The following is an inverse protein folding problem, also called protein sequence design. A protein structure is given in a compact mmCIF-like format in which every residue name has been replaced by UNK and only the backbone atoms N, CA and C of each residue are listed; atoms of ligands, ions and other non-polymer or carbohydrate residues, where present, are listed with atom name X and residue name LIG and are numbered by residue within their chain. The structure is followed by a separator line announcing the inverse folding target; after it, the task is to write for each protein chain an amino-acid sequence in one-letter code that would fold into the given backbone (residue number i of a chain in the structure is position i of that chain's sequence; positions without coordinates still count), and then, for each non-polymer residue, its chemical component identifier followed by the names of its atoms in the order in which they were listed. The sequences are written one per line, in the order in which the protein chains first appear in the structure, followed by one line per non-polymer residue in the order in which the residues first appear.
data_IF_319160743062
#
_entry.id   IF_319160743062
#
_cell.length_a   1.000
_cell.length_b   1.000
_cell.length_c   1.000
_cell.angle_alpha   90.00
_cell.angle_beta   90.00
_cell.angle_gamma   90.00
#
_symmetry.space_group_name_H-M   'P 1'
#
loop_
_entity.id
_entity.type
_entity.pdbx_description
1 polymer ?
#
# COMPACT_ATOMS: atom_id res chain seq x y z
N UNK A 1 14.78 -5.03 16.12
CA UNK A 1 14.65 -6.08 15.03
C UNK A 1 15.08 -5.90 14.34
N UNK A 2 16.25 -6.06 13.64
CA UNK A 2 16.59 -5.99 11.73
C UNK A 2 16.02 -7.36 11.17
N UNK A 3 14.54 -7.17 11.34
CA UNK A 3 14.21 -7.93 10.15
C UNK A 3 15.13 -7.70 8.30
N UNK A 4 15.51 -8.96 8.35
CA UNK A 4 16.45 -9.21 7.29
C UNK A 4 15.69 -8.48 5.93
N UNK A 5 14.73 -8.12 5.84
CA UNK A 5 14.38 -7.59 4.84
C UNK A 5 14.21 -6.00 4.89
N UNK A 6 14.82 -5.26 5.59
CA UNK A 6 15.48 -3.90 5.75
C UNK A 6 16.27 -3.33 4.27
N UNK A 7 18.20 -4.31 4.97
CA UNK A 7 18.75 -3.48 3.72
C UNK A 7 18.22 -3.57 2.40
N UNK A 8 16.99 -4.24 2.23
CA UNK A 8 16.81 -4.84 0.50
C UNK A 8 15.87 -3.76 0.52
N UNK A 9 15.04 -3.57 0.76
CA UNK A 9 13.77 -2.81 1.17
C UNK A 9 13.82 -1.79 0.92
N UNK A 10 14.59 -0.97 1.98
CA UNK A 10 15.19 0.54 1.84
C UNK A 10 15.64 0.91 0.59
N UNK A 11 16.54 0.40 -0.22
CA UNK A 11 16.73 0.88 -0.99
C UNK A 11 15.85 0.97 -2.21
N UNK A 12 14.98 -0.19 -2.43
CA UNK A 12 13.92 -0.26 -3.09
C UNK A 12 12.80 1.17 -3.01
N UNK A 13 12.30 1.45 -1.75
CA UNK A 13 11.65 2.23 -1.42
C UNK A 13 12.51 4.12 -1.56
N UNK A 14 14.04 3.88 -1.55
CA UNK A 14 14.74 4.91 -2.30
C UNK A 14 14.53 4.94 -3.84
N UNK A 15 14.62 4.22 -4.63
CA UNK A 15 14.23 4.11 -6.24
C UNK A 15 13.14 4.57 -6.32
N UNK A 16 12.00 3.69 -5.87
CA UNK A 16 10.58 3.71 -6.47
C UNK A 16 10.78 5.35 -5.82
N UNK A 17 10.92 5.80 -4.58
CA UNK A 17 10.94 7.48 -4.38
C UNK A 17 11.42 7.94 -5.89
N UNK A 18 12.61 8.56 -6.25
CA UNK A 18 13.43 8.97 -7.30
C UNK A 18 12.45 8.75 -8.38
N UNK A 19 11.89 7.22 -9.25
CA UNK A 19 11.76 6.74 -10.61
C UNK A 19 9.71 7.32 -10.54
N UNK A 20 9.13 7.22 -9.02
CA UNK A 20 7.84 7.39 -9.50
C UNK A 20 7.65 9.01 -9.69
N UNK A 21 7.84 9.75 -9.78
CA UNK A 21 7.70 11.29 -10.26
C UNK A 21 7.67 11.49 -11.51
N UNK A 22 8.87 10.73 -12.37
CA UNK A 22 8.53 10.75 -13.95
C UNK A 22 7.84 9.21 -14.20
N UNK A 23 7.38 8.20 -13.43
CA UNK A 23 6.52 7.90 -14.27
C UNK A 23 5.18 8.15 -13.56
N UNK A 24 4.34 8.64 -12.63
CA UNK A 24 3.20 9.98 -12.61
C UNK A 24 3.26 10.92 -13.84
N UNK A 25 4.27 11.40 -14.67
CA UNK A 25 4.89 12.20 -15.47
C UNK A 25 3.66 11.82 -16.93
N UNK A 26 4.34 10.42 -16.92
CA UNK A 26 3.74 10.28 -18.58
C UNK A 26 2.02 10.07 -18.74
N UNK A 27 1.51 9.89 -19.89
CA UNK A 27 0.29 10.13 -20.00
C UNK A 27 -1.00 8.66 -19.13
N UNK A 28 -0.37 7.92 -19.14
CA UNK A 28 -0.76 6.50 -17.90
C UNK A 28 -0.96 6.71 -16.74
N UNK A 29 0.36 7.96 -16.23
CA UNK A 29 0.80 7.97 -15.00
C UNK A 29 -0.17 8.10 -13.67
N UNK A 30 -1.14 8.97 -14.05
CA UNK A 30 -2.11 8.74 -12.69
C UNK A 30 -2.77 7.44 -12.61
N UNK A 31 -2.89 6.91 -13.66
CA UNK A 31 -3.64 5.03 -13.28
C UNK A 31 -2.48 4.15 -12.62
N UNK A 32 -1.34 4.81 -12.60
CA UNK A 32 -0.77 3.82 -11.89
C UNK A 32 -1.00 3.54 -10.56
N UNK A 33 -0.51 2.58 -9.48
CA UNK A 33 -1.16 2.09 -8.02
C UNK A 33 -0.07 3.51 -7.47
N UNK A 34 -0.60 2.78 -6.17
CA UNK A 34 0.69 3.46 -5.16
C UNK A 34 1.39 2.52 -4.84
N UNK A 35 2.96 3.10 -5.45
CA UNK A 35 3.99 2.16 -5.16
C UNK A 35 4.34 2.29 -3.62
N UNK A 36 4.12 3.25 -3.02
CA UNK A 36 4.59 3.30 -1.37
C UNK A 36 3.97 2.14 -0.96
N UNK A 37 2.39 2.26 -0.69
CA UNK A 37 1.56 1.38 -0.69
C UNK A 37 2.22 0.00 -0.73
N UNK A 38 2.03 -0.65 -2.08
CA UNK A 38 2.67 -1.95 -2.14
C UNK A 38 3.82 -2.21 -1.90
N UNK A 39 4.67 -1.96 -1.69
CA UNK A 39 6.24 -1.50 -0.82
C UNK A 39 5.62 -2.05 0.47
N UNK A 40 4.47 -1.16 0.97
CA UNK A 40 3.66 -1.52 2.67
C UNK A 40 3.56 -2.86 2.67
N UNK A 41 2.68 -3.27 1.96
CA UNK A 41 2.03 -4.39 2.05
C UNK A 41 2.75 -5.69 2.12
N UNK A 42 3.64 -5.81 0.91
CA UNK A 42 5.06 -6.48 1.40
C UNK A 42 6.24 -6.46 2.51
N UNK A 43 6.77 -5.09 3.35
CA UNK A 43 7.54 -5.17 4.05
C UNK A 43 6.69 -5.40 5.24
N UNK A 44 5.48 -5.14 5.53
CA UNK A 44 4.78 -5.80 6.71
C UNK A 44 3.96 -6.74 6.53
N UNK A 45 4.64 -8.10 6.73
CA UNK A 45 3.28 -9.22 6.93
C UNK A 45 2.53 -9.20 7.82
N UNK A 46 1.45 -9.74 7.82
CA UNK A 46 0.18 -9.71 8.00
C UNK A 46 0.39 -10.05 9.94
N UNK A 47 1.19 -11.62 10.02
CA UNK A 47 1.52 -11.73 10.74
C UNK A 47 2.60 -11.50 12.42
N UNK A 48 2.87 -10.16 11.47
CA UNK A 48 4.39 -9.39 12.18
C UNK A 48 3.62 -9.40 13.68
N UNK A 49 5.07 -9.53 14.58
CA UNK A 49 4.79 -9.71 15.98
C UNK A 49 4.65 -8.40 16.82
N UNK A 50 4.98 -7.69 16.00
CA UNK A 50 4.85 -6.06 16.55
C UNK A 50 4.53 -4.99 15.69
N UNK A 51 3.77 -4.12 16.03
CA UNK A 51 2.74 -2.86 16.04
C UNK A 51 3.99 -1.76 15.90
N UNK A 52 5.36 -2.25 15.78
CA UNK A 52 6.15 -0.71 16.36
C UNK A 52 7.14 -1.01 14.69
N UNK A 53 7.34 -2.35 13.96
CA UNK A 53 8.24 -2.60 13.14
C UNK A 53 6.55 -2.00 11.77
N UNK A 54 5.48 -2.15 11.89
CA UNK A 54 4.42 -1.46 11.17
C UNK A 54 4.77 -0.29 11.05
N UNK A 55 4.99 0.75 12.23
CA UNK A 55 4.85 1.91 12.27
C UNK A 55 5.88 2.51 11.56
N UNK A 56 7.31 2.09 11.91
CA UNK A 56 8.31 2.75 11.48
C UNK A 56 7.90 2.40 9.94
N UNK A 57 7.59 1.29 9.20
CA UNK A 57 7.35 1.32 7.77
C UNK A 57 6.58 2.39 7.38
N UNK A 58 5.33 2.50 7.84
CA UNK A 58 4.52 3.62 7.52
C UNK A 58 5.12 4.87 7.78
N UNK A 59 5.53 5.13 8.52
CA UNK A 59 6.44 6.70 9.03
C UNK A 59 7.32 6.69 7.93
N UNK A 60 7.81 5.38 7.50
CA UNK A 60 9.19 5.95 6.32
C UNK A 60 8.40 6.16 4.69
N UNK A 61 7.59 5.36 4.81
CA UNK A 61 7.36 5.40 3.42
C UNK A 61 6.18 6.71 3.20
N UNK A 62 5.46 7.05 4.42
CA UNK A 62 4.46 8.34 4.00
C UNK A 62 5.58 9.80 3.96
N UNK A 63 6.76 9.56 4.53
CA UNK A 63 7.57 10.50 4.36
C UNK A 63 8.12 10.68 3.06
N UNK A 64 9.22 9.59 2.83
CA UNK A 64 9.49 9.53 1.47
C UNK A 64 8.08 9.87 0.16
N UNK A 65 7.11 9.21 0.47
CA UNK A 65 5.64 9.56 -0.30
C UNK A 65 5.72 10.57 -0.24
N UNK A 66 5.36 11.70 0.47
CA UNK A 66 5.51 13.42 1.31
C UNK A 66 6.00 13.98 0.00
N UNK A 67 7.63 13.50 0.57
CA UNK A 67 8.52 14.56 -0.51
C UNK A 67 8.56 14.29 -2.13
N UNK A 68 7.90 13.50 -2.37
CA UNK A 68 7.56 13.80 -3.53
C UNK A 68 6.25 13.13 -4.37
N UNK A 69 5.03 13.59 -3.22
CA UNK A 69 4.26 14.30 -3.60
C UNK A 69 3.24 15.90 -3.27
N UNK A 70 2.37 16.20 -3.91
CA UNK A 70 1.88 17.43 -3.14
C UNK A 70 0.78 17.00 -2.05
N UNK A 71 1.01 15.87 -1.24
CA UNK A 71 0.03 15.36 -0.70
C UNK A 71 1.02 15.89 0.62
N UNK A 72 -0.03 15.96 1.73
CA UNK A 72 0.31 16.43 3.33
C UNK A 72 1.22 15.13 3.87
N UNK A 73 2.32 14.76 4.61
CA UNK A 73 2.87 14.09 5.23
C UNK A 73 1.52 12.89 6.01
N UNK A 74 1.05 13.83 6.25
CA UNK A 74 -0.46 13.40 7.41
C UNK A 74 -1.43 12.53 7.02
N UNK A 75 -1.95 13.63 5.65
CA UNK A 75 -2.16 12.03 4.71
C UNK A 75 -1.81 11.22 4.18
N UNK A 76 -0.63 11.02 3.88
CA UNK A 76 0.19 9.98 3.32
C UNK A 76 0.07 9.09 4.48
N UNK A 77 0.64 9.29 6.16
CA UNK A 77 0.55 8.41 7.08
C UNK A 77 -1.17 7.88 7.26
N UNK A 78 -1.94 8.57 7.44
CA UNK A 78 -2.98 8.32 7.69
C UNK A 78 -3.74 7.41 6.15
N UNK A 79 -3.33 7.44 4.70
CA UNK A 79 -3.90 6.77 3.79
C UNK A 79 -3.18 5.01 4.18
N UNK A 80 -1.85 5.20 4.21
CA UNK A 80 -1.24 4.09 4.52
C UNK A 80 -1.33 3.08 5.58
N UNK A 81 -1.29 3.73 6.42
CA UNK A 81 -2.09 3.44 8.33
C UNK A 81 -3.50 2.70 7.85
N UNK A 82 -4.02 3.49 7.24
CA UNK A 82 -5.85 2.55 7.10
C UNK A 82 -5.70 1.30 6.25
N UNK A 83 -4.64 1.76 5.20
CA UNK A 83 -4.25 0.68 4.15
C UNK A 83 -4.15 -0.86 4.77
N UNK A 84 -3.06 -0.73 5.81
CA UNK A 84 -2.48 -1.68 6.65
C UNK A 84 -3.88 -1.78 7.92
N UNK A 85 -4.32 -1.59 8.30
CA UNK A 85 -5.50 -1.77 9.12
C UNK A 85 -6.49 -2.35 7.98
N UNK A 86 -7.25 -1.91 7.06
CA UNK A 86 -8.20 -2.37 6.30
C UNK A 86 -7.84 -3.97 5.70
N UNK A 87 -6.25 -4.49 5.31
CA UNK A 87 -5.71 -5.19 5.00
C UNK A 87 -5.80 -6.40 6.03
N UNK A 88 -5.34 -6.42 8.01
CA UNK A 88 -5.49 -6.93 8.41
C UNK A 88 -7.03 -7.22 9.00
N UNK A 89 -8.16 -6.43 9.08
CA UNK A 89 -9.11 -7.05 8.73
C UNK A 89 -10.13 -7.53 8.09
N UNK A 90 -9.37 -7.66 6.81
CA UNK A 90 -9.62 -8.48 5.16
C UNK A 90 -9.01 -9.91 5.45
N UNK A 91 -7.76 -9.90 5.71
CA UNK A 91 -7.13 -11.43 5.76
C UNK A 91 -7.18 -11.90 6.98
N UNK A 92 -7.73 -11.29 8.04
CA UNK A 92 -8.30 -12.02 8.85
C UNK A 92 -9.81 -12.42 8.96
N UNK A 93 -10.38 -12.47 7.80
CA UNK A 93 -11.82 -13.00 7.79
C UNK A 93 -11.80 -14.29 6.61
N UNK A 94 -10.82 -13.67 5.62
CA UNK A 94 -10.27 -14.76 4.32
C UNK A 94 -9.05 -15.22 4.45
N UNK A 95 -9.53 -16.51 3.78
CA UNK A 95 -8.64 -17.62 4.01
C UNK A 95 -7.19 -16.73 2.42
N UNK A 96 -6.04 -16.44 2.79
CA UNK A 96 -5.05 -15.78 1.91
C UNK A 96 -4.41 -16.83 0.56
N UNK A 97 -5.20 -18.12 0.77
CA UNK A 97 -4.53 -18.64 -0.42
C UNK A 97 -4.92 -18.70 -1.67
N UNK A 98 -6.37 -17.95 -2.02
CA UNK A 98 -6.70 -17.65 -3.59
C UNK A 98 -6.48 -16.48 -3.57
N UNK A 99 -6.02 -16.61 -5.17
CA UNK A 99 -5.50 -15.21 -5.63
C UNK A 99 -6.54 -14.34 -5.80
N UNK A 100 -7.73 -14.27 -5.78
CA UNK A 100 -9.46 -13.54 -5.87
C UNK A 100 -8.79 -12.98 -4.37
N UNK A 101 -9.28 -13.78 -3.40
CA UNK A 101 -8.96 -13.15 -1.89
C UNK A 101 -7.75 -12.15 -2.21
N UNK A 102 -6.79 -12.27 -2.63
CA UNK A 102 -5.11 -11.04 -2.64
C UNK A 102 -5.58 -9.82 -3.40
N UNK A 103 -6.37 -10.70 -4.51
CA UNK A 103 -6.95 -9.12 -5.41
C UNK A 103 -7.50 -8.04 -4.77
N UNK A 104 -8.68 -8.98 -3.89
CA UNK A 104 -9.80 -8.01 -2.92
C UNK A 104 -8.92 -7.47 -1.59
N UNK A 105 -8.04 -8.28 -1.08
CA UNK A 105 -7.21 -7.30 -0.32
C UNK A 105 -6.19 -6.02 -0.33
N UNK A 106 -5.74 -6.33 -1.96
CA UNK A 106 -4.89 -5.07 -2.22
C UNK A 106 -5.86 -4.12 -2.98
N UNK A 107 -6.83 -4.34 -3.69
CA UNK A 107 -8.05 -3.46 -4.02
C UNK A 107 -8.67 -3.05 -2.43
N UNK A 108 -8.94 -3.47 -1.66
CA UNK A 108 -10.01 -2.91 -0.42
C UNK A 108 -8.72 -1.82 0.68
N UNK A 109 -7.50 -2.28 0.37
CA UNK A 109 -6.02 -1.95 1.09
C UNK A 109 -5.72 -0.41 0.39
N UNK A 110 -6.18 -0.25 -1.15
CA UNK A 110 -6.34 0.97 -1.93
C UNK A 110 -6.98 1.84 -1.68
N UNK A 111 -8.45 1.72 -1.26
CA UNK A 111 -9.22 2.62 -1.34
C UNK A 111 -9.27 3.35 -0.80
N UNK A 112 -8.18 3.35 0.46
CA UNK A 112 -8.48 4.49 1.88
C UNK A 112 -7.75 5.73 0.97
N UNK A 113 -6.58 5.43 0.77
CA UNK A 113 -5.42 6.29 0.21
C UNK A 113 -5.92 6.95 -0.74
N UNK A 114 -6.10 6.14 -2.08
CA UNK A 114 -7.22 6.59 -3.21
C UNK A 114 -8.08 7.76 -2.47
N UNK A 115 -9.14 7.22 -1.50
CA UNK A 115 -10.10 8.47 -1.34
C UNK A 115 -9.37 9.51 -1.01
N UNK A 116 -8.26 9.56 -0.08
CA UNK A 116 -7.72 10.69 0.92
C UNK A 116 -7.04 11.27 -0.08
N UNK A 117 -6.47 10.93 -1.05
CA UNK A 117 -5.37 11.74 -2.64
C UNK A 117 -6.44 12.21 -3.25
N UNK A 118 -7.91 11.79 -3.51
CA UNK A 118 -8.99 12.53 -4.28
C UNK A 118 -9.27 14.15 -3.38
N UNK A 119 -9.37 13.41 -2.21
CA UNK A 119 -9.53 14.70 -1.07
C UNK A 119 -8.82 15.90 -1.52
N UNK A 120 -7.51 15.63 -0.85
CA UNK A 120 -6.53 16.34 -0.64
C UNK A 120 -6.38 17.27 -2.39
N UNK A 121 -6.41 16.22 -3.40
CA UNK A 121 -6.41 16.88 -4.49
C UNK A 121 -7.84 17.89 -4.91
N UNK A 122 -8.89 17.75 -4.43
CA UNK A 122 -9.85 18.64 -4.73
C UNK A 122 -9.26 20.07 -3.61
N UNK A 123 -9.00 19.91 -2.71
CA UNK A 123 -9.03 20.76 -1.29
C UNK A 123 -7.32 21.93 -2.50
N UNK A 124 -7.01 21.49 -3.66
CA UNK A 124 -5.89 21.87 -3.94
C UNK A 124 -6.03 22.91 -5.41
N UNK A 125 -6.64 21.90 -5.46
CA UNK A 125 -7.33 22.51 -7.48
C UNK A 125 -8.78 22.75 -7.27
N UNK A 126 -9.39 22.69 -6.38
CA UNK A 126 -11.01 22.52 -6.55
C UNK A 126 -11.42 21.34 -7.59
N UNK A 127 -10.68 20.44 -8.16
CA UNK A 127 -11.35 19.05 -8.55
C UNK A 127 -10.76 18.30 -8.29
N UNK A 128 -11.32 16.76 -8.10
CA UNK A 128 -11.19 15.45 -7.22
C UNK A 128 -10.71 14.75 -8.12
N UNK A 129 -9.86 13.48 -7.99
CA UNK A 129 -9.62 12.49 -9.01
C UNK A 129 -10.92 11.87 -9.71
N UNK A 130 -11.13 12.08 -11.16
CA UNK A 130 -12.13 11.35 -11.53
C UNK A 130 -12.22 9.94 -10.91
N UNK A 131 -13.65 9.32 -10.88
CA UNK A 131 -14.24 8.07 -10.50
C UNK A 131 -13.42 6.56 -11.20
N UNK A 132 -13.23 6.89 -12.67
CA UNK A 132 -12.23 6.07 -13.55
C UNK A 132 -10.70 5.89 -13.28
N UNK A 133 -10.46 6.82 -12.91
CA UNK A 133 -8.70 6.70 -12.20
C UNK A 133 -8.92 5.87 -10.96
N UNK A 134 -9.66 7.12 -10.24
CA UNK A 134 -10.21 5.95 -8.61
C UNK A 134 -9.97 4.52 -8.53
N UNK A 135 -10.77 3.71 -9.51
CA UNK A 135 -11.19 2.57 -9.87
C UNK A 135 -10.22 1.99 -9.93
N UNK A 136 -9.34 2.53 -11.45
CA UNK A 136 -8.02 1.91 -12.07
C UNK A 136 -6.52 1.75 -10.78
N UNK A 137 -6.76 2.61 -10.33
CA UNK A 137 -5.66 2.87 -8.94
C UNK A 137 -5.96 1.86 -8.35
N UNK A 138 -6.93 1.33 -7.79
CA UNK A 138 -7.20 0.21 -6.90
C UNK A 138 -7.09 -0.85 -7.65
N UNK A 139 -7.88 -1.17 -8.56
CA UNK A 139 -8.24 -2.66 -9.32
C UNK A 139 -6.60 -2.78 -9.81
N UNK A 140 -5.79 -2.03 -10.25
CA UNK A 140 -4.13 -2.71 -10.19
C UNK A 140 -3.37 -2.82 -9.08
N UNK A 141 -3.78 -2.17 -7.93
CA UNK A 141 -3.16 -2.17 -6.88
C UNK A 141 -3.40 -3.89 -6.78
N UNK A 142 -4.47 -4.18 -6.33
CA UNK A 142 -4.67 -5.38 -6.25
C UNK A 142 -4.23 -6.63 -7.45
N UNK A 143 -4.48 -6.18 -8.36
CA UNK A 143 -4.28 -6.84 -9.31
C UNK A 143 -2.30 -7.06 -8.97
N UNK A 144 -1.63 -6.14 -8.73
CA UNK A 144 -0.03 -6.69 -8.27
C UNK A 144 -0.14 -6.99 -7.17
N UNK A 145 -0.81 -6.90 -6.27
CA UNK A 145 -0.82 -7.73 -4.84
C UNK A 145 -1.49 -9.01 -4.90
N UNK A 146 -1.82 -9.11 -5.69
CA UNK A 146 -2.41 -10.91 -5.97
C UNK A 146 -1.25 -11.46 -6.37
N UNK A 147 -0.32 -11.17 -7.47
CA UNK A 147 0.64 -11.95 -7.70
C UNK A 147 2.08 -11.35 -6.68
N UNK A 148 2.25 -10.64 -5.91
CA UNK A 148 3.29 -9.82 -4.97
C UNK A 148 2.99 -10.64 -3.30
N UNK A 149 2.00 -10.82 -3.22
CA UNK A 149 0.90 -11.44 -1.74
C UNK A 149 1.83 -12.73 -1.77
N UNK A 150 2.34 -13.04 -0.84
CA UNK A 150 3.00 -14.06 -0.79
C UNK A 150 2.01 -14.87 0.82
N UNK A 151 1.75 -16.39 0.05
CA UNK A 151 1.04 -17.49 1.16
C UNK A 151 2.30 -17.35 2.28
N UNK A 152 1.34 -16.95 3.39
CA UNK A 152 2.48 -18.05 4.75
C UNK A 152 1.09 -19.16 5.00
N UNK A 153 1.10 -20.01 4.83
CA UNK A 153 0.13 -21.26 5.54
C UNK A 153 -0.12 -20.75 6.81
N UNK A 154 -1.34 -21.08 7.55
CA UNK A 154 -1.72 -21.42 8.58
C UNK A 154 -1.27 -23.04 9.01
N UNK A 155 0.00 -22.75 9.81
CA UNK A 155 -0.08 -23.59 10.60
C UNK A 155 -0.57 -23.75 11.60
N UNK A 156 -1.54 -24.77 11.76
CA UNK A 156 -1.91 -24.60 12.95
C UNK A 156 -1.77 -26.22 13.24
N UNK A 157 -0.76 -25.48 14.19
CA UNK A 157 -0.58 -26.76 15.47
C UNK A 157 -1.61 -27.38 16.53
N UNK A 158 -1.92 -28.51 15.25
CA UNK A 158 -3.42 -29.63 16.10
C UNK A 158 -2.61 -30.16 17.63
N UNK A 159 -2.19 -29.55 19.23
CA UNK A 159 -1.78 -30.38 19.77
C UNK A 159 -2.42 -31.59 19.69
N UNK A 160 -1.10 -32.76 19.45
CA UNK A 160 -2.10 -34.12 19.66
C UNK A 160 -1.67 -34.74 21.27
#
# INVERSE_FOLDING_TARGET
MKSARWPVLLPVALIITLVAPVLRGFNFGLFLPDFWLLLLLVAVPYRAQGIKGAFWWVFLLGLLRASVSAVSPFSSWAGLGFGLVVRGFVQSQLSSLSPLVRLLVGSVAAAPLTVLDSAVLAGLTGFPLSPSVMLWRIFLAGCVWAFLGRTTPRLTWSKA
#
